data_IF_263071375374
#
_entry.id   IF_263071375374
#
_cell.length_a   1.000
_cell.length_b   1.000
_cell.length_c   1.000
_cell.angle_alpha   90.00
_cell.angle_beta   90.00
_cell.angle_gamma   90.00
#
_symmetry.space_group_name_H-M   'P 1'
#
loop_
_entity.id
_entity.type
_entity.pdbx_description
1 polymer ?
#
# COMPACT_ATOMS: atom_id res chain seq x y z
N UNK A 1 -73.29 -30.54 9.78
CA UNK A 1 -73.47 -30.40 8.49
C UNK A 1 -72.19 -28.93 8.25
N UNK A 2 -71.03 -29.25 7.46
CA UNK A 2 -70.26 -28.10 7.33
C UNK A 2 -70.27 -27.01 6.34
N UNK A 3 -69.39 -26.02 6.41
CA UNK A 3 -69.49 -25.15 5.45
C UNK A 3 -68.37 -24.08 6.06
N UNK A 4 -67.32 -23.73 5.46
CA UNK A 4 -66.15 -22.96 5.86
C UNK A 4 -66.05 -21.25 5.22
N UNK A 5 -65.95 -20.55 5.81
CA UNK A 5 -65.36 -19.04 5.30
C UNK A 5 -64.05 -18.65 5.60
N UNK A 6 -63.83 -18.67 3.84
CA UNK A 6 -62.17 -18.34 3.63
C UNK A 6 -62.42 -17.22 3.82
N UNK A 7 -60.76 -16.83 4.25
CA UNK A 7 -59.51 -15.96 4.54
C UNK A 7 -58.54 -15.87 3.53
N UNK A 8 -58.39 -15.40 2.55
CA UNK A 8 -57.32 -14.79 2.00
C UNK A 8 -56.77 -14.15 2.36
N UNK A 9 -56.01 -13.41 2.58
CA UNK A 9 -54.69 -12.84 2.47
C UNK A 9 -53.18 -12.98 3.47
N UNK A 10 -52.75 -13.42 2.79
CA UNK A 10 -51.18 -13.50 3.54
C UNK A 10 -49.97 -13.72 1.75
N UNK A 11 -50.52 -12.46 0.87
CA UNK A 11 -49.74 -12.66 -0.29
C UNK A 11 -48.46 -11.60 0.02
N UNK A 12 -49.05 -10.39 0.96
CA UNK A 12 -48.17 -9.59 1.49
C UNK A 12 -46.71 -9.43 1.54
N UNK A 13 -46.30 -10.67 2.24
CA UNK A 13 -45.38 -10.77 3.50
C UNK A 13 -44.18 -11.35 2.61
N UNK A 14 -44.29 -11.95 1.37
CA UNK A 14 -43.32 -12.05 0.95
C UNK A 14 -42.49 -11.64 -0.15
N UNK A 15 -42.89 -9.98 -0.46
CA UNK A 15 -42.06 -9.35 -1.40
C UNK A 15 -40.98 -8.00 -0.92
N UNK A 16 -41.06 -8.34 0.50
CA UNK A 16 -39.90 -7.23 1.41
C UNK A 16 -38.79 -8.04 1.98
N UNK A 17 -39.38 -9.27 1.86
CA UNK A 17 -38.15 -9.89 1.98
C UNK A 17 -36.81 -10.42 0.80
N UNK A 18 -37.26 -9.89 -0.15
CA UNK A 18 -36.03 -10.20 -1.31
C UNK A 18 -35.63 -9.02 -1.70
N UNK A 19 -35.27 -7.87 -0.80
CA UNK A 19 -34.93 -6.96 -0.92
C UNK A 19 -33.89 -6.53 -0.06
N UNK A 20 -33.25 -7.15 0.35
CA UNK A 20 -32.50 -7.03 2.06
C UNK A 20 -30.76 -7.95 1.75
N UNK A 21 -30.87 -8.40 0.93
CA UNK A 21 -28.87 -9.43 0.65
C UNK A 21 -28.49 -9.06 -0.29
N UNK A 22 -28.21 -7.31 -0.48
CA UNK A 22 -27.35 -6.64 -1.01
C UNK A 22 -26.23 -6.40 -0.01
N UNK A 23 -25.85 -7.38 0.35
CA UNK A 23 -24.02 -7.38 0.82
C UNK A 23 -23.00 -7.09 0.05
N UNK A 24 -23.29 -5.36 -0.07
CA UNK A 24 -21.61 -4.92 -0.26
C UNK A 24 -20.81 -5.32 0.03
N UNK A 25 -19.82 -5.76 -0.77
CA UNK A 25 -18.87 -6.80 -0.35
C UNK A 25 -17.74 -5.54 -1.12
N UNK A 26 -17.49 -4.57 0.37
CA UNK A 26 -16.69 -3.89 0.58
C UNK A 26 -15.32 -4.43 -0.43
N UNK A 27 -14.97 -4.33 -1.60
CA UNK A 27 -13.11 -4.86 -1.82
C UNK A 27 -12.69 -3.62 -1.12
N UNK A 28 -11.86 -3.20 -0.31
CA UNK A 28 -10.87 -3.28 0.44
C UNK A 28 -9.82 -2.52 -0.76
N UNK A 29 -10.06 -0.80 -1.20
CA UNK A 29 -8.70 -0.68 -2.24
C UNK A 29 -7.89 -0.59 -1.34
N UNK A 30 -6.65 -1.37 -2.54
CA UNK A 30 -5.39 -1.62 -1.62
C UNK A 30 -4.34 -0.26 -2.18
N UNK A 31 -4.17 -0.10 -1.05
CA UNK A 31 -2.83 1.44 -1.04
C UNK A 31 -1.38 0.79 -1.22
N UNK A 32 -0.53 1.93 -1.70
CA UNK A 32 0.87 1.44 -1.75
C UNK A 32 1.00 2.89 -0.77
N UNK A 33 1.57 2.30 0.29
CA UNK A 33 2.42 3.24 1.20
C UNK A 33 3.83 3.61 1.12
N UNK A 34 4.18 4.64 0.78
CA UNK A 34 5.51 5.67 0.80
C UNK A 34 5.58 5.93 1.96
N UNK A 35 6.52 5.22 2.39
CA UNK A 35 8.12 4.76 3.19
C UNK A 35 9.10 6.20 3.50
N UNK A 36 9.05 6.37 5.03
CA UNK A 36 10.71 7.19 4.89
C UNK A 36 11.14 6.92 6.83
N UNK A 37 12.36 7.01 6.73
CA UNK A 37 12.93 7.94 8.17
C UNK A 37 12.67 9.04 8.71
N UNK A 38 12.81 8.68 9.95
CA UNK A 38 11.89 9.21 10.66
C UNK A 38 12.38 10.63 10.81
N UNK A 39 13.60 11.43 10.91
CA UNK A 39 14.33 12.48 10.51
C UNK A 39 13.69 13.38 9.11
N UNK A 40 13.19 12.70 8.43
CA UNK A 40 12.62 13.29 7.09
C UNK A 40 11.80 14.38 7.46
N UNK A 41 11.66 15.47 6.36
CA UNK A 41 10.53 16.91 7.10
C UNK A 41 10.27 17.21 5.76
N UNK A 42 9.48 16.29 4.84
CA UNK A 42 8.65 16.13 3.86
C UNK A 42 7.00 17.61 4.07
N UNK A 43 6.89 18.46 3.82
CA UNK A 43 5.86 18.85 3.69
C UNK A 43 5.78 19.99 2.98
N UNK A 44 4.77 20.42 1.93
CA UNK A 44 3.89 19.03 2.08
C UNK A 44 4.37 17.94 0.75
N UNK A 45 3.54 16.72 0.89
CA UNK A 45 4.00 15.03 0.05
C UNK A 45 3.17 15.35 -1.14
N UNK A 46 3.65 15.36 -2.28
CA UNK A 46 2.49 14.99 -3.30
C UNK A 46 3.51 14.05 -4.33
N UNK A 47 2.24 13.59 -5.60
CA UNK A 47 3.02 12.81 -6.51
C UNK A 47 4.16 13.26 -7.24
N UNK A 48 4.05 15.09 -7.16
CA UNK A 48 4.74 15.37 -8.00
C UNK A 48 6.32 15.29 -7.14
N UNK A 49 6.29 15.97 -5.98
CA UNK A 49 7.71 15.67 -5.23
C UNK A 49 8.04 14.37 -4.84
N UNK A 50 7.52 13.40 -4.68
CA UNK A 50 7.71 11.98 -5.33
C UNK A 50 8.60 11.43 -6.04
N UNK A 51 7.85 12.07 -7.64
CA UNK A 51 8.25 12.03 -8.69
C UNK A 51 9.55 12.41 -8.80
N UNK A 52 9.96 13.69 -8.45
CA UNK A 52 11.22 14.66 -7.97
C UNK A 52 12.11 13.13 -7.37
N UNK A 53 11.84 13.36 -6.03
CA UNK A 53 12.51 12.58 -5.39
C UNK A 53 13.10 10.96 -5.96
N UNK A 54 12.52 10.37 -6.31
CA UNK A 54 12.51 8.81 -7.19
C UNK A 54 13.32 9.20 -8.58
N UNK A 55 12.93 10.27 -9.30
CA UNK A 55 13.59 10.88 -10.32
C UNK A 55 15.58 11.65 -9.66
N UNK A 56 15.68 11.39 -8.58
CA UNK A 56 16.20 12.18 -8.08
C UNK A 56 16.71 13.58 -8.65
N UNK A 57 15.63 14.21 -8.95
CA UNK A 57 15.83 15.82 -9.16
C UNK A 57 15.34 16.89 -7.93
N UNK A 58 14.99 15.75 -6.65
CA UNK A 58 14.88 16.19 -5.38
C UNK A 58 16.15 15.71 -5.04
N UNK A 59 16.81 16.25 -3.81
CA UNK A 59 18.39 15.28 -3.59
C UNK A 59 18.31 15.54 -1.66
N UNK A 60 17.27 16.38 -1.22
CA UNK A 60 17.69 17.52 0.33
C UNK A 60 16.26 17.62 0.24
N UNK A 61 15.69 17.21 1.37
CA UNK A 61 14.67 18.29 2.05
C UNK A 61 14.93 19.79 2.95
N UNK A 62 13.89 20.03 3.20
CA UNK A 62 14.02 21.63 3.51
C UNK A 62 14.77 21.56 4.91
N UNK A 63 15.42 20.73 5.59
CA UNK A 63 16.23 20.75 6.72
C UNK A 63 17.59 20.26 6.05
N UNK A 64 17.67 20.11 5.03
CA UNK A 64 19.06 19.27 4.23
C UNK A 64 19.31 18.56 4.29
N UNK A 65 18.22 17.68 4.75
CA UNK A 65 19.03 16.06 4.59
C UNK A 65 18.72 15.57 3.77
N UNK A 66 19.95 14.28 3.24
CA UNK A 66 19.55 13.90 1.93
C UNK A 66 19.19 13.00 2.09
N UNK A 67 18.09 12.90 0.87
CA UNK A 67 17.40 11.88 0.17
C UNK A 67 17.66 10.19 -0.13
N UNK A 68 17.44 9.25 0.27
CA UNK A 68 18.02 7.99 -0.20
C UNK A 68 16.70 7.49 -0.47
N UNK A 69 16.27 7.33 -1.79
CA UNK A 69 15.36 6.68 -2.30
C UNK A 69 15.69 5.29 -2.91
N UNK A 70 14.74 4.28 -2.53
CA UNK A 70 14.97 3.09 -2.58
C UNK A 70 13.76 2.48 -4.12
N UNK A 71 14.40 1.35 -5.02
CA UNK A 71 12.94 0.80 -5.75
C UNK A 71 13.21 -0.77 -5.36
N UNK A 72 12.05 -1.23 -5.91
CA UNK A 72 12.29 -2.57 -6.25
C UNK A 72 12.58 -3.36 -7.45
N UNK A 73 12.20 -4.31 -8.08
CA UNK A 73 13.03 -4.74 -9.10
C UNK A 73 12.34 -4.02 -10.40
N UNK A 74 12.76 -3.83 -11.48
CA UNK A 74 11.88 -3.36 -12.60
C UNK A 74 10.43 -3.98 -13.01
N UNK A 75 10.49 -5.58 -12.69
CA UNK A 75 9.04 -6.50 -12.92
C UNK A 75 8.16 -6.62 -11.78
N UNK A 76 8.78 -5.78 -10.76
CA UNK A 76 8.14 -5.90 -8.93
C UNK A 76 6.76 -5.49 -9.45
N UNK A 77 5.48 -6.01 -9.47
CA UNK A 77 4.21 -5.65 -9.01
C UNK A 77 4.26 -4.36 -8.81
N UNK A 78 4.51 -4.18 -7.62
CA UNK A 78 4.45 -2.66 -6.48
C UNK A 78 5.00 -1.91 -7.52
N UNK A 79 6.54 -2.08 -7.71
CA UNK A 79 6.83 -0.85 -8.52
C UNK A 79 6.15 -0.39 -9.79
N UNK A 80 5.61 -1.18 -10.54
CA UNK A 80 4.88 -0.84 -11.49
C UNK A 80 3.67 0.01 -11.05
N UNK A 81 3.13 -0.48 -10.13
CA UNK A 81 1.89 0.56 -9.60
C UNK A 81 2.34 1.96 -9.98
N UNK A 82 3.39 1.80 -8.61
CA UNK A 82 4.32 3.14 -7.98
C UNK A 82 4.36 4.01 -9.06
N UNK A 83 5.16 3.67 -10.33
CA UNK A 83 5.64 4.32 -11.21
C UNK A 83 4.51 4.60 -12.39
N UNK A 84 3.41 4.24 -12.37
CA UNK A 84 2.37 4.08 -13.02
C UNK A 84 1.62 5.73 -11.98
N UNK A 85 1.30 5.12 -11.05
CA UNK A 85 0.18 6.33 -10.42
C UNK A 85 1.38 7.49 -9.82
N UNK A 86 2.55 7.46 -9.55
CA UNK A 86 3.51 8.77 -9.06
C UNK A 86 4.27 9.41 -9.98
N UNK A 87 5.09 8.40 -10.46
CA UNK A 87 5.78 8.67 -11.71
C UNK A 87 5.42 9.32 -12.82
N UNK A 88 4.26 8.66 -13.38
CA UNK A 88 3.21 8.78 -14.56
C UNK A 88 4.15 8.68 -15.64
N UNK A 89 5.24 7.43 -16.20
CA UNK A 89 6.04 7.12 -16.75
C UNK A 89 6.24 5.59 -16.86
N UNK A 90 6.11 5.36 -18.39
CA UNK A 90 6.17 4.10 -18.74
C UNK A 90 7.60 3.73 -18.73
N UNK A 91 7.78 1.81 -18.33
CA UNK A 91 9.26 1.31 -18.21
C UNK A 91 9.89 1.86 -19.68
N UNK A 92 9.61 2.02 -20.77
CA UNK A 92 10.46 2.75 -21.83
C UNK A 92 10.71 4.04 -21.12
N UNK A 93 9.63 5.42 -20.87
CA UNK A 93 10.05 6.31 -20.40
C UNK A 93 11.22 6.61 -19.53
N UNK A 94 11.16 5.66 -18.66
CA UNK A 94 11.84 5.43 -17.71
C UNK A 94 13.57 4.96 -17.96
N UNK A 95 13.54 4.07 -19.26
CA UNK A 95 15.05 3.48 -19.52
C UNK A 95 15.76 4.50 -20.28
N UNK A 96 14.72 5.30 -20.90
CA UNK A 96 15.13 6.65 -21.94
C UNK A 96 16.28 7.64 -20.87
N UNK A 97 14.89 7.94 -19.77
CA UNK A 97 15.56 8.88 -18.90
C UNK A 97 16.69 8.68 -18.19
N UNK A 98 16.70 7.10 -17.67
CA UNK A 98 18.01 6.46 -17.05
C UNK A 98 19.37 6.70 -18.28
N UNK A 99 18.88 6.63 -19.32
CA UNK A 99 20.23 6.34 -19.69
C UNK A 99 21.10 7.96 -20.41
N UNK A 100 20.06 8.88 -20.11
CA UNK A 100 20.66 10.35 -20.01
C UNK A 100 21.15 10.70 -18.73
N UNK A 101 20.66 10.35 -17.72
CA UNK A 101 21.24 10.80 -16.09
C UNK A 101 22.30 10.17 -16.16
N UNK A 102 22.50 8.76 -16.72
CA UNK A 102 23.72 8.11 -16.96
C UNK A 102 25.06 8.73 -17.39
N UNK A 103 24.47 9.02 -18.59
CA UNK A 103 25.99 9.89 -19.43
C UNK A 103 26.36 11.55 -18.76
N UNK A 104 25.73 11.99 -17.73
CA UNK A 104 25.63 12.53 -16.72
C UNK A 104 26.53 12.60 -15.40
N UNK A 105 26.84 10.77 -15.33
CA UNK A 105 27.51 10.11 -14.54
C UNK A 105 25.89 10.33 -13.03
N UNK A 106 25.25 10.37 -13.06
CA UNK A 106 24.00 9.51 -12.22
C UNK A 106 23.13 8.45 -12.84
N UNK A 107 23.53 8.02 -11.85
CA UNK A 107 22.35 6.23 -11.39
C UNK A 107 21.16 6.50 -10.84
N UNK A 108 20.27 5.84 -10.86
CA UNK A 108 18.59 5.39 -10.56
C UNK A 108 19.09 5.29 -8.96
N UNK A 109 17.96 5.65 -8.34
CA UNK A 109 18.08 4.59 -6.81
C UNK A 109 18.61 2.90 -6.87
N UNK A 110 19.03 2.95 -5.97
CA UNK A 110 19.43 1.03 -5.29
C UNK A 110 18.12 0.20 -5.68
N UNK A 111 17.84 -0.81 -6.53
CA UNK A 111 17.53 -1.73 -6.17
C UNK A 111 17.52 -2.82 -4.64
N UNK A 112 16.37 -3.25 -4.42
CA UNK A 112 16.31 -3.71 -2.95
C UNK A 112 14.92 -4.69 -3.30
N UNK A 113 15.79 -5.97 -2.93
CA UNK A 113 14.69 -7.27 -3.72
C UNK A 113 13.13 -7.98 -3.38
N UNK A 114 13.28 -6.98 -2.01
CA UNK A 114 11.77 -7.20 -1.42
C UNK A 114 11.45 -6.39 -0.42
N UNK A 115 10.06 -6.03 -0.21
CA UNK A 115 9.67 -4.86 0.54
C UNK A 115 9.67 -4.65 1.93
N UNK A 116 10.09 -5.87 2.40
CA UNK A 116 10.69 -6.22 3.79
C UNK A 116 12.50 -5.56 3.96
N UNK A 117 12.86 -5.71 2.74
CA UNK A 117 14.37 -5.28 2.69
C UNK A 117 14.07 -3.74 2.37
N UNK A 118 12.95 -2.59 1.84
CA UNK A 118 12.94 -1.32 1.64
C UNK A 118 12.43 -0.97 3.43
N UNK A 119 11.54 -1.56 4.04
CA UNK A 119 10.57 -1.13 5.25
C UNK A 119 12.20 -1.32 6.03
N UNK A 120 13.06 -2.20 6.28
CA UNK A 120 14.64 -2.55 6.95
C UNK A 120 15.77 -1.45 6.14
N UNK A 121 15.65 -0.88 4.82
CA UNK A 121 16.89 0.26 4.31
C UNK A 121 16.09 1.49 5.12
N UNK A 122 14.73 2.01 4.84
CA UNK A 122 14.45 2.85 5.74
C UNK A 122 14.25 3.38 7.12
N UNK A 123 13.98 2.47 7.88
CA UNK A 123 14.72 2.17 9.22
C UNK A 123 15.77 2.51 9.80
N UNK A 124 17.02 1.49 8.92
CA UNK A 124 18.48 1.72 9.33
C UNK A 124 19.17 2.94 9.10
N UNK A 125 18.43 3.35 7.84
CA UNK A 125 19.21 5.17 6.74
C UNK A 125 18.73 5.71 6.53
N UNK A 126 19.24 7.12 7.49
CA UNK A 126 18.97 8.71 7.67
C UNK A 126 18.44 8.69 5.95
N UNK A 127 17.49 9.51 6.07
CA UNK A 127 16.61 9.84 4.64
C UNK A 127 16.21 9.09 3.84
N UNK A 128 16.16 7.78 3.88
CA UNK A 128 16.22 6.18 3.45
C UNK A 128 14.43 6.85 2.65
N UNK A 129 13.95 6.57 2.03
CA UNK A 129 12.35 6.56 1.45
C UNK A 129 12.53 5.76 0.70
N UNK A 130 11.30 4.40 0.73
CA UNK A 130 10.88 3.31 -0.37
C UNK A 130 9.47 3.61 -0.89
N UNK A 131 8.70 2.90 -0.91
CA UNK A 131 7.77 1.98 -1.03
C UNK A 131 6.85 1.04 -0.88
N UNK A 132 6.04 0.47 -0.48
CA UNK A 132 5.76 -0.98 0.28
C UNK A 132 4.00 -1.13 0.04
N UNK A 133 3.24 -2.27 -0.13
CA UNK A 133 1.83 -2.46 -0.01
C UNK A 133 1.78 -1.58 1.49
N UNK A 134 0.70 -0.70 1.70
CA UNK A 134 0.26 -0.54 3.13
C UNK A 134 -0.05 -1.48 4.07
N UNK A 135 -1.01 -2.50 3.77
CA UNK A 135 -0.61 -3.50 4.09
C UNK A 135 0.33 -4.12 5.21
N UNK A 136 1.63 -4.06 4.46
CA UNK A 136 2.78 -4.71 5.12
C UNK A 136 3.45 -3.55 5.58
N UNK A 137 3.42 -1.75 5.64
CA UNK A 137 3.75 -0.97 6.51
C UNK A 137 3.58 -0.63 8.15
N UNK A 138 4.69 -1.21 9.20
CA UNK A 138 4.33 -1.10 10.42
C UNK A 138 5.06 0.10 11.19
N UNK A 139 5.49 -0.45 12.33
CA UNK A 139 5.21 0.82 13.21
C UNK A 139 6.89 1.61 13.24
N UNK A 140 7.58 0.83 12.09
CA UNK A 140 9.49 0.81 12.16
C UNK A 140 9.74 2.26 11.34
N UNK A 141 8.62 2.06 10.29
CA UNK A 141 8.86 3.32 9.40
C UNK A 141 7.61 4.47 9.63
N UNK A 142 8.03 5.97 9.09
CA UNK A 142 6.94 6.86 9.03
C UNK A 142 6.50 6.48 7.69
N UNK A 143 4.67 6.60 7.27
CA UNK A 143 4.36 6.82 6.19
C UNK A 143 4.05 8.07 5.78
N UNK A 144 4.40 8.47 5.10
CA UNK A 144 4.77 9.73 4.40
C UNK A 144 3.38 10.44 3.10
N UNK A 145 2.73 9.18 2.93
CA UNK A 145 1.78 9.34 1.48
C UNK A 145 1.54 7.86 1.21
N UNK A 146 0.34 8.07 0.88
CA UNK A 146 -0.52 6.59 0.47
C UNK A 146 -1.27 7.37 -0.92
N UNK A 147 -0.89 6.15 -1.99
CA UNK A 147 -1.05 6.09 -3.40
C UNK A 147 -2.37 5.13 -3.14
N UNK A 148 -3.16 5.06 -3.91
CA UNK A 148 -4.06 4.66 -3.96
C UNK A 148 -4.02 3.93 -5.90
N UNK A 149 -4.22 1.80 -5.88
CA UNK A 149 -3.93 1.59 -6.55
C UNK A 149 -5.27 1.58 -7.78
N UNK A 150 -5.04 1.84 -9.36
CA UNK A 150 -6.29 1.50 -9.52
C UNK A 150 -6.75 0.33 -9.88
N UNK A 151 -7.59 -0.26 -9.77
CA UNK A 151 -8.48 -2.17 -9.84
C UNK A 151 -7.69 -2.91 -10.74
N UNK A 152 -7.22 -2.44 -11.32
CA UNK A 152 -6.33 -3.66 -12.64
C UNK A 152 -5.06 -4.11 -11.82
N UNK A 153 -4.48 -3.36 -11.17
CA UNK A 153 -3.14 -3.98 -10.79
C UNK A 153 -3.83 -4.51 -9.51
N UNK A 154 -4.96 -4.26 -8.41
CA UNK A 154 -5.25 -5.05 -7.42
C UNK A 154 -4.92 -6.56 -7.66
N UNK A 155 -5.63 -7.28 -8.30
CA UNK A 155 -5.27 -8.81 -8.59
C UNK A 155 -3.80 -9.25 -8.62
N UNK A 156 -3.00 -8.49 -8.98
CA UNK A 156 -1.47 -8.84 -9.26
C UNK A 156 -0.97 -8.34 -7.76
N UNK A 157 -1.54 -7.43 -6.64
CA UNK A 157 -0.87 -6.89 -5.40
C UNK A 157 -1.45 -7.63 -4.40
N UNK A 158 -2.69 -7.95 -4.74
CA UNK A 158 -3.57 -8.96 -3.22
C UNK A 158 -2.87 -10.10 -2.41
N UNK A 159 -1.99 -10.95 -3.77
CA UNK A 159 -1.42 -11.87 -2.65
C UNK A 159 -0.30 -11.75 -1.90
N UNK A 160 0.32 -10.23 -1.93
CA UNK A 160 1.55 -9.91 -1.25
C UNK A 160 0.85 -9.29 -0.14
N UNK A 161 -0.31 -8.86 0.32
CA UNK A 161 -0.89 -8.74 1.99
C UNK A 161 -1.01 -9.61 2.53
N UNK A 162 -2.10 -11.56 1.64
CA UNK A 162 -2.75 -12.01 2.15
C UNK A 162 -1.40 -13.24 2.89
N UNK A 163 -0.32 -13.06 2.14
CA UNK A 163 1.12 -13.84 2.47
C UNK A 163 1.60 -12.99 3.99
N UNK A 164 1.41 -12.11 4.11
CA UNK A 164 1.57 -11.39 5.53
C UNK A 164 0.67 -12.08 6.46
N UNK A 165 -0.07 -11.85 6.84
CA UNK A 165 -1.16 -12.22 7.68
C UNK A 165 -0.54 -13.75 7.91
N UNK A 166 -0.09 -14.56 7.44
CA UNK A 166 -0.14 -16.00 7.38
C UNK A 166 1.46 -16.21 8.07
N UNK A 167 2.12 -15.21 8.11
CA UNK A 167 3.28 -15.09 8.87
C UNK A 167 3.23 -15.54 10.21
N UNK A 168 4.21 -16.59 10.60
CA UNK A 168 4.33 -17.12 12.11
C UNK A 168 4.33 -16.15 13.26
N UNK A 169 4.91 -14.88 13.06
CA UNK A 169 4.85 -13.49 14.00
C UNK A 169 3.40 -13.68 14.84
N UNK A 170 2.73 -13.53 14.33
CA UNK A 170 1.30 -13.35 14.51
C UNK A 170 0.56 -13.94 15.55
N UNK A 171 1.79 -15.50 16.16
CA UNK A 171 1.31 -16.56 16.86
C UNK A 171 2.05 -15.75 18.80
N UNK A 172 2.65 -14.79 18.51
CA UNK A 172 2.93 -14.49 20.39
C UNK A 172 2.08 -14.39 20.83
N UNK A 173 1.82 -15.44 21.84
CA UNK A 173 0.09 -15.56 22.93
C UNK A 173 0.08 -14.14 23.45
N UNK A 174 -0.87 -14.22 23.38
CA UNK A 174 -1.98 -13.09 24.99
C UNK A 174 -1.50 -13.77 25.86
N UNK A 175 -1.05 -13.38 27.10
CA UNK A 175 -1.03 -13.52 28.06
C UNK A 175 -2.15 -13.71 28.80
N UNK A 176 -3.21 -14.49 29.29
CA UNK A 176 -4.05 -14.93 29.79
C UNK A 176 -3.87 -14.31 31.22
N UNK A 177 -4.35 -13.24 31.74
CA UNK A 177 -4.28 -12.92 32.99
C UNK A 177 -4.88 -13.30 33.83
N UNK A 178 -4.43 -14.66 34.09
CA UNK A 178 -4.86 -15.32 35.72
C UNK A 178 -4.85 -13.98 36.74
N UNK A 179 -5.82 -13.41 37.59
CA UNK A 179 -5.66 -12.36 38.67
C UNK A 179 -6.57 -12.30 39.81
N UNK A 180 -7.06 -14.03 40.24
CA UNK A 180 -7.94 -13.75 41.02
C UNK A 180 -7.48 -12.67 42.26
N UNK A 181 -8.60 -11.92 42.60
CA UNK A 181 -8.96 -10.81 43.51
C UNK A 181 -10.03 -11.51 44.58
N UNK A 182 -10.12 -11.93 45.56
CA UNK A 182 -10.75 -12.66 46.88
C UNK A 182 -10.44 -13.21 47.66
#
# INVERSE_FOLDING_TARGET
MMMPIRNHASRGAVLIALLSSLVAWSASALDIAVVASKEIALEPVSDLVLSRIFLKKLGTDKLGETLAPVNLPPTHPVRIAFSREVLRESAKASARYWNKQYFLGTSPPFVLNSQEAVLRFVTDTPGGIGYVLDCLADKRVNIIYRVSVSMDLEDKLAPFCEQSDNSPINSIERPQGSGNLQ
#
